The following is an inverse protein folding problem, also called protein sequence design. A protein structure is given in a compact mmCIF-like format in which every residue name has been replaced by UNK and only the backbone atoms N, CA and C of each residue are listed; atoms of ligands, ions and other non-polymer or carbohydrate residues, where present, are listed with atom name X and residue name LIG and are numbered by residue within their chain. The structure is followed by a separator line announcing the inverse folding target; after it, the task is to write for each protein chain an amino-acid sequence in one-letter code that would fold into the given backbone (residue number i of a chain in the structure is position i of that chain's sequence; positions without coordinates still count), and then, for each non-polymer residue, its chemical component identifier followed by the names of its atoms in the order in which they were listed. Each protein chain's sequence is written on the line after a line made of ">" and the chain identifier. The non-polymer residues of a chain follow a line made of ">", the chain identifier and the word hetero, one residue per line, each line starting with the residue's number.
data_IF_140544975548
#
_entry.id   IF_140544975548
#
_cell.length_a   1.000
_cell.length_b   1.000
_cell.length_c   1.000
_cell.angle_alpha   90.00
_cell.angle_beta   90.00
_cell.angle_gamma   90.00
#
_symmetry.space_group_name_H-M   'P 1'
#
loop_
_entity.id
_entity.type
_entity.pdbx_description
1 polymer ?
#
# COMPACT_ATOMS: atom_id res chain seq x y z
N UNK A 1 2.77 38.51 1.37
CA UNK A 1 1.74 38.48 1.86
C UNK A 1 0.68 38.69 0.88
N UNK A 2 0.83 38.44 -0.85
CA UNK A 2 0.24 39.18 -1.99
C UNK A 2 0.14 38.52 -3.26
N UNK A 3 0.91 37.67 -3.22
CA UNK A 3 1.40 36.88 -4.16
C UNK A 3 1.58 35.26 -4.11
N UNK A 4 0.90 34.25 -2.77
CA UNK A 4 0.08 33.08 -3.12
C UNK A 4 -1.08 32.75 -3.64
N UNK A 5 -1.13 33.34 -4.07
CA UNK A 5 -2.71 33.61 -5.13
C UNK A 5 -2.87 32.46 -6.34
N UNK A 6 -2.31 32.43 -7.06
CA UNK A 6 -1.56 31.88 -8.54
C UNK A 6 -1.92 30.34 -8.42
N UNK A 7 -2.16 29.74 -7.99
CA UNK A 7 -3.13 27.88 -7.15
C UNK A 7 -4.29 28.37 -7.17
N UNK A 8 -4.79 29.43 -6.52
CA UNK A 8 -5.79 29.47 -5.97
C UNK A 8 -7.25 30.32 -6.96
N UNK A 9 -7.05 30.66 -7.89
CA UNK A 9 -7.94 32.26 -8.43
C UNK A 9 -8.62 30.93 -9.48
N UNK A 10 -9.23 29.97 -10.11
CA UNK A 10 -10.22 29.62 -10.55
C UNK A 10 -11.06 29.61 -10.32
N UNK A 11 -11.04 29.11 -8.41
CA UNK A 11 -12.49 29.07 -8.30
C UNK A 11 -13.07 29.94 -7.07
N UNK A 12 -13.97 30.71 -7.49
CA UNK A 12 -14.95 31.29 -6.23
C UNK A 12 -14.24 33.04 -5.88
N UNK A 13 -14.72 34.15 -6.74
CA UNK A 13 -15.33 35.28 -5.95
C UNK A 13 -16.43 35.32 -5.03
N UNK A 14 -16.41 35.74 -3.93
CA UNK A 14 -17.08 36.76 -3.01
C UNK A 14 -17.04 36.24 -1.24
N UNK A 15 -16.42 37.83 -0.91
CA UNK A 15 -16.94 38.41 0.43
C UNK A 15 -17.51 37.33 1.32
N UNK A 16 -16.72 37.50 2.88
CA UNK A 16 -16.95 38.38 3.85
C UNK A 16 -16.35 37.80 5.13
N UNK A 17 -15.50 38.26 5.85
CA UNK A 17 -15.43 38.23 7.02
C UNK A 17 -15.33 37.51 8.66
N UNK A 18 -14.84 37.46 8.84
CA UNK A 18 -14.02 37.85 10.43
C UNK A 18 -14.70 36.80 11.88
N UNK A 19 -13.11 37.01 12.79
CA UNK A 19 -13.53 36.26 13.74
C UNK A 19 -13.48 34.61 14.26
N UNK A 20 -12.99 34.05 15.83
CA UNK A 20 -12.47 34.61 16.60
C UNK A 20 -11.67 33.50 17.52
N UNK A 21 -10.72 33.31 18.24
CA UNK A 21 -9.38 32.43 19.42
C UNK A 21 -10.15 31.58 20.21
N UNK A 22 -11.74 31.26 20.09
CA UNK A 22 -12.43 30.88 20.88
C UNK A 22 -12.64 29.24 20.27
N UNK A 23 -11.82 28.87 19.46
CA UNK A 23 -12.26 27.34 18.48
C UNK A 23 -10.62 26.63 19.01
N UNK A 24 -10.03 27.02 18.91
CA UNK A 24 -8.50 26.68 19.85
C UNK A 24 -8.41 26.28 21.04
N UNK A 25 -9.17 26.52 22.23
CA UNK A 25 -9.30 26.04 23.45
C UNK A 25 -9.78 24.75 23.15
N UNK A 26 -10.61 24.38 22.41
CA UNK A 26 -11.94 23.62 22.43
C UNK A 26 -11.23 22.19 21.78
N UNK A 27 -10.65 22.14 20.84
CA UNK A 27 -9.43 21.11 20.37
C UNK A 27 -8.50 21.22 21.13
N UNK A 28 -8.27 21.35 22.33
CA UNK A 28 -7.41 20.95 23.39
C UNK A 28 -7.68 20.01 24.57
N UNK A 29 -9.02 19.81 24.45
CA UNK A 29 -9.55 19.57 25.42
C UNK A 29 -10.16 17.54 24.78
N UNK A 30 -10.19 17.92 23.12
CA UNK A 30 -10.50 16.48 22.35
C UNK A 30 -9.49 15.38 22.53
N UNK A 31 -8.01 16.14 22.82
CA UNK A 31 -6.89 15.71 22.41
C UNK A 31 -6.51 14.66 23.82
N UNK A 32 -7.08 14.51 24.70
CA UNK A 32 -6.63 13.83 26.80
C UNK A 32 -7.22 12.57 27.14
N UNK A 33 -8.72 12.62 25.76
CA UNK A 33 -9.42 10.90 25.86
C UNK A 33 -9.51 10.84 24.80
N UNK A 34 -8.77 9.54 24.22
CA UNK A 34 -9.03 8.31 24.54
C UNK A 34 -7.94 7.58 24.16
N UNK A 35 -7.94 6.25 25.33
CA UNK A 35 -7.54 5.45 25.06
C UNK A 35 -8.30 4.43 24.48
N UNK A 36 -7.50 3.30 23.16
CA UNK A 36 -7.77 2.32 23.25
C UNK A 36 -8.80 1.23 22.12
N UNK A 37 -8.48 0.59 21.65
CA UNK A 37 -9.06 -0.98 20.97
C UNK A 37 -9.65 -0.30 18.88
N UNK A 38 -8.34 -1.32 18.47
CA UNK A 38 -8.81 -2.12 17.41
C UNK A 38 -10.14 -1.90 16.82
N UNK A 39 -9.86 -1.13 15.44
CA UNK A 39 -11.12 -1.00 14.29
C UNK A 39 -11.75 -2.52 14.00
N UNK A 40 -12.71 -2.80 13.64
CA UNK A 40 -13.36 -3.93 13.47
C UNK A 40 -13.14 -4.45 11.70
N UNK A 41 -13.53 -5.02 11.10
CA UNK A 41 -13.47 -5.31 9.66
C UNK A 41 -14.73 -4.53 9.17
N UNK A 42 -15.48 -3.79 9.98
CA UNK A 42 -16.95 -3.37 9.10
C UNK A 42 -16.52 -1.36 8.86
N UNK A 43 -15.42 -1.44 9.92
CA UNK A 43 -14.97 0.01 9.74
C UNK A 43 -13.78 -0.11 8.68
N UNK A 44 -12.98 -1.33 8.73
CA UNK A 44 -11.82 -1.63 7.64
C UNK A 44 -12.55 -1.00 6.13
N UNK A 45 -13.81 -2.08 6.11
CA UNK A 45 -14.58 -2.13 4.64
C UNK A 45 -15.12 -0.76 4.56
N UNK A 46 -15.67 -0.17 5.30
CA UNK A 46 -16.11 1.61 5.14
C UNK A 46 -15.06 2.38 4.87
N UNK A 47 -13.62 1.76 4.90
CA UNK A 47 -12.87 3.37 4.42
C UNK A 47 -12.41 2.60 3.34
N UNK A 48 -12.20 1.66 3.21
CA UNK A 48 -11.52 0.97 2.04
C UNK A 48 -12.88 1.50 0.95
N UNK A 49 -14.07 0.80 0.95
CA UNK A 49 -15.47 1.24 0.37
C UNK A 49 -15.47 2.74 0.21
N UNK A 50 -15.18 3.66 1.39
CA UNK A 50 -14.83 5.25 0.62
C UNK A 50 -13.45 5.82 -0.28
N UNK A 51 -12.77 4.65 0.05
CA UNK A 51 -11.59 5.08 -1.14
C UNK A 51 -11.95 4.48 -2.01
N UNK A 52 -12.96 3.50 -1.86
CA UNK A 52 -13.48 2.86 -3.20
C UNK A 52 -14.51 3.53 -4.21
N UNK A 53 -15.40 4.04 -3.40
CA UNK A 53 -16.73 4.98 -3.25
C UNK A 53 -16.50 6.29 -3.45
N UNK A 54 -15.03 7.24 -4.25
CA UNK A 54 -15.13 8.17 -4.55
C UNK A 54 -16.64 8.79 -4.50
N UNK A 55 -16.95 10.55 -3.76
CA UNK A 55 -18.03 10.90 -4.49
C UNK A 55 -19.46 10.66 -3.36
N UNK A 56 -19.82 10.44 -2.69
CA UNK A 56 -21.36 10.56 -2.20
C UNK A 56 -21.57 11.95 -2.20
N UNK A 57 -21.04 13.18 -2.30
CA UNK A 57 -21.56 14.20 -2.97
C UNK A 57 -21.38 14.93 -3.95
N UNK A 58 -20.80 14.13 -4.96
CA UNK A 58 -20.35 14.88 -6.93
C UNK A 58 -21.06 14.44 -7.61
N UNK A 59 -21.37 14.97 -8.66
CA UNK A 59 -22.17 14.40 -9.96
C UNK A 59 -21.13 13.39 -10.25
N UNK A 60 -19.88 13.16 -10.43
CA UNK A 60 -19.14 12.17 -10.89
C UNK A 60 -19.71 10.85 -10.59
N UNK A 61 -19.42 10.18 -11.45
CA UNK A 61 -20.13 8.75 -11.38
C UNK A 61 -18.69 7.51 -11.32
N UNK A 62 -18.02 7.72 -11.74
CA UNK A 62 -16.54 7.07 -12.78
C UNK A 62 -15.27 7.77 -12.61
N UNK A 63 -14.22 6.97 -12.46
CA UNK A 63 -12.77 7.20 -12.49
C UNK A 63 -12.86 8.04 -13.98
N UNK A 64 -13.01 7.56 -14.69
CA UNK A 64 -12.77 7.77 -16.61
C UNK A 64 -13.82 9.14 -16.36
N UNK A 65 -14.91 9.86 -15.59
CA UNK A 65 -15.46 10.82 -15.79
C UNK A 65 -14.30 11.86 -14.79
N UNK A 66 -13.81 11.41 -14.00
CA UNK A 66 -13.08 12.42 -12.92
C UNK A 66 -11.59 12.68 -13.85
N UNK A 67 -11.19 11.65 -14.45
CA UNK A 67 -10.09 11.61 -15.47
C UNK A 67 -9.93 13.30 -16.99
N UNK A 68 -11.27 13.16 -16.94
CA UNK A 68 -11.54 13.99 -18.09
C UNK A 68 -12.20 15.48 -17.89
N UNK A 69 -12.79 15.60 -16.25
CA UNK A 69 -12.55 17.03 -15.48
C UNK A 69 -11.09 17.16 -15.43
N UNK A 70 -10.23 16.25 -14.76
CA UNK A 70 -8.85 16.42 -14.78
C UNK A 70 -8.33 17.32 -15.58
N UNK A 71 -8.32 16.58 -16.62
CA UNK A 71 -7.63 17.19 -18.26
C UNK A 71 -7.96 18.65 -18.34
N UNK A 72 -9.38 18.00 -18.08
CA UNK A 72 -9.74 19.60 -18.47
C UNK A 72 -9.84 21.24 -17.80
N UNK A 73 -9.65 20.89 -16.47
CA UNK A 73 -9.27 21.92 -15.08
C UNK A 73 -7.79 22.14 -15.10
N UNK A 74 -6.88 21.25 -15.41
CA UNK A 74 -5.08 21.40 -15.61
C UNK A 74 -4.77 21.98 -16.85
N UNK A 75 -5.37 21.65 -18.06
CA UNK A 75 -5.17 22.28 -19.26
C UNK A 75 -5.36 23.84 -19.69
N UNK A 76 -6.67 24.14 -18.71
CA UNK A 76 -7.21 25.72 -18.42
C UNK A 76 -6.24 26.20 -17.79
N UNK A 77 -5.48 25.62 -16.97
CA UNK A 77 -4.42 26.10 -15.92
C UNK A 77 -2.73 25.98 -16.52
N UNK A 78 -2.47 25.29 -17.73
CA UNK A 78 -1.63 25.40 -17.96
C UNK A 78 -0.46 26.46 -17.65
N UNK A 79 -0.95 27.46 -18.57
CA UNK A 79 -0.69 29.15 -18.88
C UNK A 79 -0.23 29.40 -17.56
N UNK A 80 -0.64 29.26 -16.43
CA UNK A 80 -0.40 29.95 -15.04
C UNK A 80 0.20 29.12 -14.44
N UNK A 81 0.42 27.83 -15.03
CA UNK A 81 2.00 27.13 -14.77
C UNK A 81 3.18 27.37 -15.15
N UNK A 82 2.82 27.88 -16.58
CA UNK A 82 3.89 27.77 -17.68
C UNK A 82 4.40 29.22 -17.90
N UNK A 83 4.12 30.04 -17.40
CA UNK A 83 4.23 31.99 -17.32
C UNK A 83 5.08 32.34 -16.34
N UNK A 84 5.98 31.31 -15.73
CA UNK A 84 6.83 31.85 -15.07
C UNK A 84 6.70 32.70 -13.63
N UNK A 85 5.58 32.07 -13.11
CA UNK A 85 6.09 32.68 -11.54
C UNK A 85 6.14 30.98 -11.09
N UNK A 86 7.63 30.77 -11.04
CA UNK A 86 8.24 30.15 -10.44
C UNK A 86 7.88 29.73 -8.96
N UNK A 87 7.66 28.50 -9.03
CA UNK A 87 7.74 27.87 -7.28
C UNK A 87 8.14 28.87 -6.61
N UNK A 88 7.15 30.03 -5.96
CA UNK A 88 7.21 31.09 -4.81
C UNK A 88 8.44 30.75 -4.12
N UNK A 89 9.57 31.83 -4.11
CA UNK A 89 10.50 31.97 -3.16
C UNK A 89 10.82 31.17 -2.15
N UNK A 90 9.59 31.16 -1.30
CA UNK A 90 9.19 30.66 0.36
C UNK A 90 9.09 29.20 0.24
N UNK A 91 8.85 28.24 -1.00
CA UNK A 91 8.76 26.89 -1.71
C UNK A 91 10.10 26.08 -1.67
N UNK A 92 11.04 27.26 -2.25
CA UNK A 92 11.86 26.45 -2.92
C UNK A 92 12.89 26.07 -2.14
N UNK A 93 12.97 25.96 -0.88
CA UNK A 93 13.93 25.36 0.38
C UNK A 93 13.01 23.94 0.54
N UNK A 94 11.91 23.93 -0.12
CA UNK A 94 11.24 23.18 0.57
C UNK A 94 11.71 21.87 -0.55
N UNK A 95 11.03 22.35 -1.81
CA UNK A 95 11.42 21.26 -3.01
C UNK A 95 13.09 21.25 -2.95
N UNK A 96 14.25 21.79 -2.50
CA UNK A 96 15.47 21.58 -2.17
C UNK A 96 15.60 20.60 -1.46
N UNK A 97 14.67 20.54 -0.11
CA UNK A 97 14.53 19.18 0.97
C UNK A 97 14.15 18.00 0.48
N UNK A 98 13.05 18.46 -0.45
CA UNK A 98 12.43 17.20 -0.77
C UNK A 98 13.26 15.81 -1.89
N UNK A 99 14.04 17.31 -2.93
CA UNK A 99 15.07 16.47 -3.71
C UNK A 99 16.22 15.90 -2.90
N UNK A 100 16.72 16.27 -1.88
CA UNK A 100 17.40 15.70 -1.12
C UNK A 100 17.13 14.62 -0.40
N UNK A 101 15.85 14.70 -0.03
CA UNK A 101 14.98 13.18 0.56
C UNK A 101 15.03 12.45 -0.14
N UNK A 102 14.54 12.33 -1.60
CA UNK A 102 14.96 11.54 -2.65
C UNK A 102 15.95 11.25 -2.73
N UNK A 103 17.05 11.70 -3.17
CA UNK A 103 18.60 11.76 -3.88
C UNK A 103 18.91 10.90 -2.78
N UNK A 104 18.78 11.14 -1.16
CA UNK A 104 19.54 10.00 -0.09
C UNK A 104 19.36 8.59 -0.22
N UNK A 105 17.84 7.84 -0.84
CA UNK A 105 17.61 6.70 -0.79
C UNK A 105 18.31 5.99 -1.74
N UNK A 106 18.91 6.45 -2.80
CA UNK A 106 19.55 5.72 -3.70
C UNK A 106 20.94 6.28 -3.39
N UNK A 107 21.37 4.71 -2.99
CA UNK A 107 22.99 4.46 -2.98
C UNK A 107 23.63 4.44 -3.74
N UNK A 108 24.30 4.82 -4.87
CA UNK A 108 24.90 4.62 -6.26
C UNK A 108 26.00 3.45 -6.66
N UNK A 109 25.30 2.41 -7.03
CA UNK A 109 25.75 1.13 -7.57
C UNK A 109 24.94 1.17 -9.08
N UNK A 110 24.17 1.72 -9.16
CA UNK A 110 23.09 1.34 -10.59
C UNK A 110 22.88 2.90 -10.70
N UNK A 111 23.96 3.19 -12.37
CA UNK A 111 23.28 4.24 -12.88
C UNK A 111 22.88 4.20 -14.37
N UNK A 112 21.84 4.26 -15.05
CA UNK A 112 21.14 5.83 -14.16
C UNK A 112 20.39 4.64 -13.81
N UNK A 113 19.73 6.19 -12.45
CA UNK A 113 19.12 6.02 -11.47
C UNK A 113 17.39 6.35 -12.34
N UNK A 114 16.34 5.22 -12.17
CA UNK A 114 15.30 5.57 -13.20
C UNK A 114 13.97 6.26 -12.39
N UNK A 115 13.73 7.58 -12.42
CA UNK A 115 12.14 8.02 -11.60
C UNK A 115 11.12 8.25 -12.30
N UNK A 116 9.72 7.80 -11.99
CA UNK A 116 9.04 8.66 -12.24
C UNK A 116 8.62 9.13 -11.24
N UNK A 117 7.76 10.69 -12.49
CA UNK A 117 7.06 11.60 -11.52
C UNK A 117 5.62 11.78 -12.29
N UNK A 118 4.89 11.62 -10.99
CA UNK A 118 3.68 11.47 -11.44
C UNK A 118 2.86 12.28 -10.70
N UNK A 119 1.86 12.81 -12.20
CA UNK A 119 1.35 14.25 -12.25
C UNK A 119 2.22 15.27 -12.66
N UNK A 120 3.05 14.97 -13.10
CA UNK A 120 4.72 16.08 -13.67
C UNK A 120 4.12 17.53 -13.44
N UNK A 121 2.75 17.66 -14.08
CA UNK A 121 2.47 19.44 -14.45
C UNK A 121 3.24 19.68 -15.55
N UNK A 122 3.82 21.03 -15.04
CA UNK A 122 5.11 21.62 -16.01
C UNK A 122 6.38 20.94 -15.72
N UNK A 123 6.56 20.05 -15.17
CA UNK A 123 8.22 19.98 -14.66
C UNK A 123 8.81 20.01 -13.43
N UNK A 124 7.80 20.84 -12.69
CA UNK A 124 8.33 21.49 -11.77
C UNK A 124 9.24 21.05 -10.53
N UNK A 125 9.37 19.73 -10.26
CA UNK A 125 10.19 18.68 -9.79
C UNK A 125 11.34 18.43 -10.33
N UNK A 126 11.56 18.84 -11.85
CA UNK A 126 12.65 18.09 -12.64
C UNK A 126 14.32 18.86 -12.47
N UNK A 127 14.12 20.16 -12.21
CA UNK A 127 15.27 20.57 -12.07
C UNK A 127 16.31 20.50 -10.78
N UNK A 128 15.26 20.46 -9.94
CA UNK A 128 16.07 20.02 -8.42
C UNK A 128 16.11 18.48 -8.43
N UNK A 129 15.47 17.06 -9.14
CA UNK A 129 15.72 16.13 -9.15
C UNK A 129 17.32 15.89 -10.16
N UNK A 130 17.24 16.76 -11.49
CA UNK A 130 18.53 16.75 -12.26
C UNK A 130 19.66 17.14 -11.26
N UNK A 131 19.62 18.00 -10.87
CA UNK A 131 20.77 18.86 -9.75
C UNK A 131 21.49 17.45 -8.83
N UNK A 132 20.50 16.42 -8.73
CA UNK A 132 21.40 16.05 -7.17
C UNK A 132 21.92 14.20 -7.92
N UNK A 133 21.47 14.13 -9.12
CA UNK A 133 22.47 12.37 -9.42
C UNK A 133 23.05 12.95 -10.73
N UNK A 134 24.42 12.18 -10.67
CA UNK A 134 25.09 12.08 -11.98
C UNK A 134 24.66 11.57 -12.49
N UNK A 135 23.39 10.95 -13.02
CA UNK A 135 23.11 10.25 -13.91
C UNK A 135 21.29 9.32 -13.66
N UNK A 136 20.42 9.90 -14.25
CA UNK A 136 19.39 9.87 -14.11
C UNK A 136 18.49 9.65 -15.76
N UNK A 137 17.59 9.09 -15.31
CA UNK A 137 16.20 8.38 -16.53
C UNK A 137 14.88 8.99 -15.60
N UNK A 138 14.48 9.73 -16.07
CA UNK A 138 13.74 10.59 -15.54
C UNK A 138 12.53 10.73 -16.40
N UNK A 139 11.17 10.15 -15.89
CA UNK A 139 9.86 9.86 -16.50
C UNK A 139 8.58 10.85 -16.15
N UNK A 140 8.08 11.89 -16.48
CA UNK A 140 7.10 12.45 -16.30
C UNK A 140 5.67 12.65 -17.13
N UNK A 141 4.71 11.64 -16.15
CA UNK A 141 3.19 11.51 -16.82
C UNK A 141 2.80 12.49 -16.15
N UNK A 142 1.91 12.76 -17.02
CA UNK A 142 0.78 13.87 -16.81
C UNK A 142 -0.63 12.97 -18.02
N UNK A 143 -2.07 13.55 -17.42
CA UNK A 143 -3.18 13.42 -18.08
C UNK A 143 -3.25 14.68 -19.08
N UNK A 144 -2.68 16.00 -18.28
CA UNK A 144 -3.31 17.13 -19.04
C UNK A 144 -1.76 17.30 -20.59
N UNK A 145 -2.40 17.28 -22.00
CA UNK A 145 -1.85 17.76 -23.30
C UNK A 145 -1.00 19.01 -23.03
N UNK A 146 -1.81 20.23 -22.41
CA UNK A 146 -0.89 21.13 -21.67
C UNK A 146 0.52 21.32 -21.17
N UNK A 147 -0.17 20.13 -19.88
CA UNK A 147 0.82 20.01 -18.80
C UNK A 147 2.30 19.61 -19.30
N UNK A 148 1.67 18.28 -20.19
CA UNK A 148 3.06 17.22 -21.01
C UNK A 148 3.53 18.16 -21.82
N UNK A 149 3.16 19.54 -22.92
CA UNK A 149 3.49 20.16 -23.49
C UNK A 149 4.54 21.37 -22.76
N UNK A 150 3.82 21.47 -21.67
CA UNK A 150 5.15 22.67 -20.78
C UNK A 150 6.72 21.70 -20.34
N UNK A 151 6.00 20.52 -19.55
CA UNK A 151 7.42 20.02 -19.08
C UNK A 151 8.61 19.75 -20.31
N UNK A 152 7.70 19.27 -21.10
CA UNK A 152 8.62 18.61 -22.38
C UNK A 152 9.51 20.30 -23.11
N UNK A 153 8.95 21.16 -23.37
CA UNK A 153 9.87 22.31 -23.51
C UNK A 153 10.94 22.55 -21.94
N UNK A 154 10.43 22.64 -20.83
CA UNK A 154 11.08 22.61 -19.86
C UNK A 154 12.52 21.50 -19.57
N UNK A 155 11.95 20.49 -20.23
CA UNK A 155 12.72 19.61 -20.02
C UNK A 155 14.32 19.59 -21.17
N UNK A 156 13.80 19.79 -22.03
CA UNK A 156 14.87 20.08 -23.17
C UNK A 156 15.73 21.26 -22.79
N UNK A 157 15.45 22.31 -22.09
CA UNK A 157 16.02 23.19 -21.26
C UNK A 157 17.03 22.43 -20.23
N UNK A 158 16.80 21.78 -19.37
CA UNK A 158 17.56 20.73 -18.24
C UNK A 158 18.59 20.23 -18.83
N UNK A 159 18.37 19.62 -19.82
CA UNK A 159 18.93 18.42 -20.81
C UNK A 159 20.31 19.01 -20.93
N UNK A 160 19.91 19.83 -21.42
CA UNK A 160 21.12 21.11 -22.01
C UNK A 160 22.42 21.00 -21.30
N UNK A 161 22.22 21.58 -19.87
CA UNK A 161 22.65 21.52 -18.71
C UNK A 161 23.47 20.65 -18.07
N UNK A 162 23.00 19.48 -18.46
CA UNK A 162 23.05 17.79 -17.90
C UNK A 162 22.76 16.80 -18.22
N UNK A 163 23.84 16.80 -19.56
CA UNK A 163 24.44 15.84 -20.39
C UNK A 163 24.32 14.15 -19.89
N UNK A 164 24.23 13.78 -18.69
CA UNK A 164 24.20 12.48 -18.32
C UNK A 164 22.36 12.36 -17.40
N UNK A 165 21.37 13.44 -17.62
CA UNK A 165 20.06 13.38 -17.32
C UNK A 165 19.52 13.21 -18.58
N UNK A 166 18.32 12.13 -18.63
CA UNK A 166 17.88 11.82 -19.57
C UNK A 166 16.00 12.32 -19.01
N UNK A 167 15.34 12.63 -19.52
CA UNK A 167 14.26 13.51 -19.23
C UNK A 167 12.85 13.18 -20.16
N UNK A 168 12.17 12.28 -20.05
CA UNK A 168 11.08 12.07 -21.27
C UNK A 168 9.52 12.09 -20.48
N UNK A 169 8.45 13.07 -21.37
CA UNK A 169 7.68 13.45 -20.23
C UNK A 169 6.12 13.03 -21.36
N UNK A 170 5.29 12.14 -20.89
CA UNK A 170 4.38 11.00 -21.04
C UNK A 170 2.80 11.62 -21.15
N UNK A 171 1.64 11.95 -22.18
CA UNK A 171 0.80 12.17 -21.96
C UNK A 171 -0.12 11.01 -21.46
N UNK A 172 -0.63 10.48 -20.15
CA UNK A 172 -0.85 9.26 -19.29
C UNK A 172 -1.36 9.48 -18.07
N UNK A 173 -2.65 8.38 -18.48
CA UNK A 173 -3.40 8.39 -17.16
C UNK A 173 -2.40 7.13 -15.70
N UNK A 174 -2.24 7.79 -14.68
CA UNK A 174 -0.94 7.10 -14.12
C UNK A 174 -1.48 5.85 -13.51
N UNK A 175 -2.54 5.06 -13.48
CA UNK A 175 -3.37 4.03 -13.03
C UNK A 175 -3.32 3.22 -13.77
N UNK A 176 -3.62 2.84 -15.13
CA UNK A 176 -3.01 2.99 -16.33
C UNK A 176 -1.86 2.77 -17.21
N UNK A 177 -0.62 3.39 -16.42
CA UNK A 177 0.56 3.47 -17.09
C UNK A 177 1.28 2.07 -16.96
N UNK A 178 1.90 1.96 -18.29
CA UNK A 178 2.49 1.04 -18.59
C UNK A 178 4.41 1.24 -18.37
N UNK A 179 4.89 0.55 -18.34
CA UNK A 179 6.21 0.95 -18.85
C UNK A 179 7.09 -0.50 -18.95
N UNK A 180 7.95 -0.83 -19.75
CA UNK A 180 8.43 -2.13 -20.01
C UNK A 180 9.95 -2.23 -18.97
N UNK A 181 10.01 -1.56 -18.16
CA UNK A 181 11.14 -0.98 -17.08
C UNK A 181 10.51 -0.87 -15.84
N UNK A 182 11.46 -1.36 -14.50
CA UNK A 182 11.08 -0.77 -13.39
C UNK A 182 11.45 0.53 -13.09
N UNK A 183 10.55 1.01 -12.11
CA UNK A 183 11.33 2.45 -11.41
C UNK A 183 12.16 2.05 -10.16
N UNK A 184 13.61 2.89 -9.89
CA UNK A 184 14.32 2.93 -8.73
C UNK A 184 13.38 3.76 -7.74
N UNK A 185 12.69 4.95 -8.40
CA UNK A 185 11.78 5.56 -7.79
C UNK A 185 10.40 6.03 -8.44
N UNK A 186 9.53 6.42 -7.31
CA UNK A 186 8.36 7.04 -7.70
C UNK A 186 8.12 8.02 -6.95
N UNK A 187 7.33 9.43 -7.15
CA UNK A 187 7.55 10.29 -6.70
C UNK A 187 6.22 11.39 -7.39
N UNK A 188 5.26 11.30 -6.21
CA UNK A 188 3.65 11.48 -6.04
C UNK A 188 3.78 13.15 -5.15
N UNK A 189 4.50 14.15 -6.06
CA UNK A 189 4.34 15.26 -5.30
C UNK A 189 3.31 15.95 -5.89
N UNK A 190 2.43 16.55 -4.72
CA UNK A 190 1.10 17.55 -4.96
C UNK A 190 -0.04 17.25 -5.47
N UNK A 191 0.08 15.77 -5.98
CA UNK A 191 -0.96 15.00 -6.53
C UNK A 191 -1.77 13.77 -6.05
N UNK A 192 -1.36 13.18 -4.75
CA UNK A 192 -1.98 12.05 -3.91
C UNK A 192 -3.70 12.08 -3.56
N UNK A 193 -3.84 13.54 -3.27
CA UNK A 193 -5.15 13.81 -3.22
C UNK A 193 -6.08 13.99 -4.24
N UNK A 194 -5.22 14.03 -5.16
CA UNK A 194 -6.25 14.08 -6.92
C UNK A 194 -6.76 13.05 -7.38
N UNK A 195 -6.53 11.45 -6.74
CA UNK A 195 -6.44 10.53 -7.89
C UNK A 195 -7.81 10.00 -6.96
N UNK A 196 -8.86 9.19 -8.42
CA UNK A 196 -9.60 9.00 -7.67
C UNK A 196 -9.98 7.80 -6.48
N UNK A 197 -9.09 6.73 -6.80
CA UNK A 197 -8.60 5.37 -5.46
C UNK A 197 -7.52 5.52 -5.39
N UNK A 198 -6.89 5.89 -4.11
CA UNK A 198 -5.62 6.16 -3.40
C UNK A 198 -5.11 4.57 -3.47
N UNK A 199 -5.60 3.71 -3.57
CA UNK A 199 -5.44 2.14 -3.09
C UNK A 199 -5.35 1.68 -4.64
N UNK A 200 -5.96 1.75 -5.69
CA UNK A 200 -5.16 1.15 -7.24
C UNK A 200 -4.40 2.45 -7.68
N UNK A 201 -3.78 3.35 -6.85
CA UNK A 201 -2.23 4.19 -7.17
C UNK A 201 -1.22 3.79 -6.50
N UNK A 202 -1.94 3.18 -4.73
CA UNK A 202 -0.23 2.26 -4.62
C UNK A 202 -0.39 0.84 -5.22
N UNK A 203 -1.32 0.26 -5.49
CA UNK A 203 -1.08 -0.97 -6.27
C UNK A 203 -0.28 -0.78 -7.43
N UNK A 204 -0.70 0.04 -8.63
CA UNK A 204 0.00 0.28 -9.44
C UNK A 204 1.34 1.16 -9.36
N UNK A 205 1.65 1.86 -8.44
CA UNK A 205 2.87 2.30 -7.75
C UNK A 205 3.93 1.37 -7.81
N UNK A 206 3.43 0.11 -6.64
CA UNK A 206 3.94 -1.28 -6.02
C UNK A 206 4.56 -2.05 -7.31
N UNK A 207 3.80 -1.94 -8.25
CA UNK A 207 3.80 -3.13 -9.84
C UNK A 207 4.83 -2.64 -10.68
N UNK A 208 5.14 -1.05 -10.55
CA UNK A 208 6.12 -0.12 -11.42
C UNK A 208 7.39 0.14 -10.63
N UNK A 209 7.83 -0.45 -9.30
CA UNK A 209 8.61 -0.65 -8.44
C UNK A 209 9.50 -1.65 -8.63
N UNK A 210 10.90 -1.56 -9.01
CA UNK A 210 12.07 -2.79 -8.52
C UNK A 210 11.45 -3.52 -7.24
N UNK A 211 11.50 -4.68 -7.81
CA UNK A 211 11.34 -5.65 -6.11
C UNK A 211 12.75 -5.62 -5.34
N UNK A 212 12.95 -5.82 -4.18
CA UNK A 212 14.32 -5.59 -3.43
C UNK A 212 15.06 -7.19 -4.35
N UNK A 213 16.38 -7.36 -4.11
CA UNK A 213 17.54 -7.85 -4.56
C UNK A 213 18.23 -8.22 -3.34
N UNK A 214 18.65 -9.76 -2.99
CA UNK A 214 19.74 -10.04 -1.53
C UNK A 214 20.68 -8.90 -1.14
N UNK A 215 21.07 -8.12 -2.27
CA UNK A 215 22.41 -6.52 -1.87
C UNK A 215 21.78 -5.42 -2.08
N UNK A 216 20.46 -4.98 -2.80
CA UNK A 216 19.89 -3.85 -3.29
C UNK A 216 18.46 -3.95 -2.51
N UNK A 217 17.98 -2.86 -1.84
CA UNK A 217 16.78 -2.07 -1.68
C UNK A 217 16.14 -2.26 -2.54
N UNK A 218 14.20 -2.08 -2.49
CA UNK A 218 13.56 -2.05 -3.18
C UNK A 218 13.41 -0.69 -4.27
N UNK A 219 12.80 -0.71 -4.87
CA UNK A 219 12.84 0.85 -4.98
C UNK A 219 11.71 1.35 -4.22
N UNK A 220 11.47 2.85 -4.32
CA UNK A 220 10.96 3.64 -3.50
C UNK A 220 10.09 4.59 -4.15
N UNK A 221 8.87 4.77 -3.21
CA UNK A 221 7.33 5.42 -3.51
C UNK A 221 7.81 6.59 -2.51
N UNK A 222 7.36 7.93 -3.07
CA UNK A 222 7.49 8.82 -2.43
C UNK A 222 6.30 9.95 -2.20
N UNK A 223 5.00 10.01 -1.33
CA UNK A 223 3.82 10.45 -1.58
C UNK A 223 4.49 11.76 -0.88
N UNK A 224 4.72 13.17 -0.92
CA UNK A 224 4.79 14.30 -0.99
C UNK A 224 3.59 15.36 -1.46
N UNK A 225 4.02 16.47 -0.21
CA UNK A 225 2.83 18.03 -0.24
C UNK A 225 3.32 19.11 0.17
N UNK A 226 4.30 19.89 -0.54
CA UNK A 226 5.12 21.11 -0.55
C UNK A 226 4.08 22.00 0.50
N UNK A 227 2.95 21.66 0.81
CA UNK A 227 2.10 22.93 1.92
C UNK A 227 1.33 21.84 2.47
N UNK A 228 1.65 20.69 2.87
CA UNK A 228 1.42 19.65 3.88
C UNK A 228 -0.12 18.74 3.66
N UNK A 229 -0.52 18.23 4.39
CA UNK A 229 -1.97 17.72 5.04
C UNK A 229 -3.28 18.35 5.16
N UNK A 230 -2.55 19.58 5.70
CA UNK A 230 -3.89 20.24 6.23
C UNK A 230 -4.56 21.30 4.84
N UNK A 231 -3.37 21.92 4.21
CA UNK A 231 -3.76 22.35 2.58
C UNK A 231 -4.31 21.75 1.94
N UNK A 232 -4.18 20.28 1.73
CA UNK A 232 -5.19 19.32 0.86
C UNK A 232 -6.69 19.24 1.55
N UNK A 233 -6.39 19.32 3.08
CA UNK A 233 -7.78 18.96 3.50
C UNK A 233 -8.74 20.45 2.83
N UNK A 234 -8.61 21.36 3.14
CA UNK A 234 -8.99 22.70 2.53
C UNK A 234 -9.44 22.22 0.80
N UNK A 235 -8.32 22.06 0.45
CA UNK A 235 -8.95 21.45 -1.28
C UNK A 235 -9.43 20.99 -1.77
N UNK A 236 -9.65 19.81 -0.81
CA UNK A 236 -10.79 18.58 -0.44
C UNK A 236 -12.01 19.74 -0.19
N UNK A 237 -12.49 20.31 0.62
CA UNK A 237 -13.63 21.02 0.76
C UNK A 237 -13.81 21.96 -0.11
N UNK A 238 -13.25 23.15 -0.91
CA UNK A 238 -13.40 23.91 -2.03
C UNK A 238 -13.84 22.79 -3.35
N UNK A 239 -12.72 21.69 -3.69
CA UNK A 239 -12.97 21.33 -4.88
C UNK A 239 -12.74 20.36 -4.68
N UNK A 240 -13.99 19.46 -3.97
CA UNK A 240 -13.75 17.89 -4.05
C UNK A 240 -13.85 16.67 -5.00
N UNK A 241 -14.24 17.67 -6.48
CA UNK A 241 -14.54 16.73 -7.80
C UNK A 241 -12.96 16.54 -8.15
N UNK A 242 -12.04 17.40 -7.92
CA UNK A 242 -10.56 17.29 -8.60
C UNK A 242 -9.57 16.98 -7.86
N UNK A 243 -9.71 16.94 -6.33
CA UNK A 243 -9.32 17.04 -5.10
C UNK A 243 -10.39 15.53 -3.97
N UNK A 244 -10.66 14.38 -4.58
CA UNK A 244 -11.35 13.87 -3.91
C UNK A 244 -10.95 13.27 -2.03
N UNK A 245 -9.81 13.76 -2.02
CA UNK A 245 -9.27 12.71 -0.81
C UNK A 245 -8.72 13.90 -0.26
N UNK A 246 -8.05 13.77 1.11
CA UNK A 246 -7.39 14.38 2.13
C UNK A 246 -6.28 13.23 1.88
N UNK A 247 -5.14 14.07 2.51
CA UNK A 247 -4.09 12.96 2.37
C UNK A 247 -3.90 11.90 3.68
N UNK A 248 -3.86 10.54 3.64
CA UNK A 248 -3.36 9.78 4.74
C UNK A 248 -3.00 9.74 5.43
N UNK A 249 -3.01 9.56 7.08
CA UNK A 249 -1.74 9.28 8.18
C UNK A 249 -1.17 8.66 8.43
N UNK A 250 -0.57 8.41 9.27
CA UNK A 250 0.51 7.22 9.21
C UNK A 250 -0.01 5.87 9.74
N UNK A 251 -1.19 5.70 10.55
CA UNK A 251 -1.87 4.49 10.51
C UNK A 251 -2.98 4.31 9.48
N UNK A 252 -3.12 5.31 8.26
CA UNK A 252 -4.12 4.90 7.55
C UNK A 252 -3.22 4.35 6.09
N UNK A 253 -2.12 5.12 6.06
CA UNK A 253 -1.26 4.77 5.35
C UNK A 253 -0.40 3.20 5.44
N UNK A 254 0.06 2.50 6.74
CA UNK A 254 -0.22 1.07 7.11
C UNK A 254 -1.00 0.64 6.80
N UNK A 255 -2.20 0.82 6.68
CA UNK A 255 -4.17 0.35 6.43
C UNK A 255 -3.87 0.02 4.76
N UNK A 256 -3.87 0.83 4.24
CA UNK A 256 -3.92 1.16 3.00
C UNK A 256 -2.48 -0.09 2.20
N UNK A 257 -1.84 -0.07 2.79
CA UNK A 257 -0.13 -0.44 2.47
C UNK A 257 -0.43 -2.27 2.61
N UNK A 258 -1.30 -2.13 3.97
CA UNK A 258 -1.20 -4.09 4.88
C UNK A 258 -1.10 -5.23 3.45
N UNK A 259 -1.74 -4.86 2.33
CA UNK A 259 -1.38 -6.02 1.73
C UNK A 259 -1.04 -5.75 0.27
N UNK A 260 0.01 -4.53 -0.04
CA UNK A 260 0.53 -4.46 -0.81
C UNK A 260 1.98 -4.59 -0.73
N UNK A 261 3.03 -4.85 -1.47
CA UNK A 261 4.20 -4.91 -1.37
C UNK A 261 4.82 -3.27 -0.81
N UNK A 262 4.19 -2.55 -0.20
CA UNK A 262 4.65 -1.58 0.68
C UNK A 262 4.59 -0.84 1.90
N UNK A 263 6.13 -1.08 2.17
CA UNK A 263 6.56 -0.95 3.84
C UNK A 263 6.53 1.04 3.84
N UNK A 264 5.60 1.47 4.65
CA UNK A 264 6.02 2.62 5.13
C UNK A 264 7.48 2.85 6.15
N UNK A 265 8.41 3.19 5.50
CA UNK A 265 9.69 3.56 6.45
C UNK A 265 9.80 5.06 6.90
N UNK A 266 9.38 6.30 6.30
CA UNK A 266 8.89 7.31 7.15
C UNK A 266 7.87 8.09 6.47
N UNK A 267 7.82 8.81 7.87
CA UNK A 267 6.52 9.76 7.57
C UNK A 267 6.92 10.79 8.10
N UNK A 268 6.30 11.89 7.55
CA UNK A 268 6.80 13.31 8.09
C UNK A 268 5.78 14.31 7.54
N UNK A 269 5.40 15.77 8.72
CA UNK A 269 4.59 16.58 8.59
C UNK A 269 5.07 18.00 8.56
N UNK A 270 6.14 17.71 9.28
CA UNK A 270 6.88 19.36 9.12
C UNK A 270 8.19 19.24 8.60
N UNK A 271 8.31 20.35 7.70
CA UNK A 271 10.06 20.39 7.74
C UNK A 271 10.71 21.92 8.31
N UNK A 272 11.76 21.63 8.73
CA UNK A 272 12.49 22.95 9.24
C UNK A 272 13.25 23.78 7.98
N UNK A 273 13.03 24.74 7.66
CA UNK A 273 13.61 25.42 6.29
C UNK A 273 14.13 26.95 7.22
N UNK A 274 15.39 27.11 7.26
CA UNK A 274 16.08 27.87 7.74
C UNK A 274 15.58 28.56 9.02
N UNK A 275 15.51 27.46 9.63
CA UNK A 275 15.09 27.26 11.36
C UNK A 275 13.74 27.55 12.17
N UNK A 276 12.76 27.34 10.85
CA UNK A 276 10.92 27.91 10.93
C UNK A 276 10.77 26.29 10.44
N UNK A 277 9.89 25.82 11.11
CA UNK A 277 8.95 24.61 11.04
C UNK A 277 8.10 25.18 9.96
N UNK A 278 7.79 24.53 9.05
CA UNK A 278 6.78 25.02 7.78
C UNK A 278 5.92 23.47 7.73
N UNK A 279 4.96 23.39 7.24
CA UNK A 279 3.79 22.91 6.57
C UNK A 279 4.87 21.63 5.85
N UNK A 280 4.43 20.61 5.68
CA UNK A 280 4.97 19.87 4.92
C UNK A 280 4.18 18.61 4.68
N UNK A 281 4.36 17.57 4.10
CA UNK A 281 3.66 15.76 3.85
C UNK A 281 5.03 15.51 2.91
N UNK A 282 5.30 13.83 3.83
CA UNK A 282 6.10 13.08 3.21
C UNK A 282 6.11 11.77 3.41
N UNK A 283 5.40 11.10 3.27
CA UNK A 283 5.61 9.35 3.08
C UNK A 283 6.23 9.06 2.36
N UNK A 284 7.39 8.29 2.92
CA UNK A 284 8.32 7.35 2.06
C UNK A 284 7.97 5.79 2.33
N UNK A 285 7.95 5.43 1.46
CA UNK A 285 7.57 3.57 1.01
C UNK A 285 8.32 3.08 0.38
N UNK A 286 9.39 1.65 0.71
CA UNK A 286 9.43 0.89 0.16
C UNK A 286 9.19 -0.25 -0.64
N UNK A 287 9.50 -0.45 -1.80
CA UNK A 287 9.33 -1.74 -2.25
C UNK A 287 9.96 -3.05 -1.30
N UNK A 288 8.78 -4.08 -0.85
CA UNK A 288 9.14 -5.18 -0.04
C UNK A 288 9.28 -6.39 -0.83
N UNK A 289 9.70 -7.61 -0.64
CA UNK A 289 9.58 -8.65 -1.50
C UNK A 289 7.99 -9.23 -1.41
N UNK A 290 8.00 -9.20 0.05
CA UNK A 290 6.40 -10.00 0.51
C UNK A 290 5.72 -9.18 1.64
N UNK A 291 4.44 -8.60 1.52
CA UNK A 291 3.90 -8.09 2.73
C UNK A 291 4.20 -8.65 3.73
N UNK A 292 4.81 -8.17 4.86
CA UNK A 292 4.68 -8.63 6.20
C UNK A 292 3.09 -8.50 7.07
N UNK A 293 2.34 -8.99 7.88
CA UNK A 293 1.74 -8.58 8.46
C UNK A 293 1.79 -8.14 9.97
N UNK A 294 1.49 -7.18 10.28
CA UNK A 294 1.07 -6.33 11.21
C UNK A 294 1.31 -7.04 12.30
N UNK A 295 0.29 -8.09 12.32
CA UNK A 295 0.22 -9.37 13.05
C UNK A 295 0.16 -10.75 12.53
N UNK A 296 1.42 -10.99 13.71
CA UNK A 296 1.15 -12.57 13.54
C UNK A 296 -0.46 -13.55 13.60
N UNK A 297 -0.74 -14.26 12.98
CA UNK A 297 -1.84 -14.74 12.87
C UNK A 297 -1.98 -16.51 13.45
N UNK A 298 -1.92 -16.94 14.53
CA UNK A 298 -2.02 -18.41 15.53
C UNK A 298 -3.48 -19.02 14.84
N UNK A 299 -3.28 -19.90 14.69
CA UNK A 299 -4.65 -21.01 14.02
C UNK A 299 -4.35 -22.12 14.76
N UNK A 300 -5.10 -22.99 15.85
CA UNK A 300 -5.14 -24.19 15.95
C UNK A 300 -6.52 -25.01 15.97
N UNK A 301 -6.79 -26.09 15.01
CA UNK A 301 -7.99 -26.90 15.34
C UNK A 301 -8.14 -28.07 14.56
N UNK A 302 -9.30 -29.19 14.73
CA UNK A 302 -9.06 -29.95 13.79
C UNK A 302 -9.24 -29.61 12.38
N UNK A 303 -8.22 -30.39 11.59
CA UNK A 303 -8.42 -30.58 10.30
C UNK A 303 -10.23 -31.27 9.94
N UNK A 304 -10.62 -30.26 9.06
CA UNK A 304 -11.97 -30.82 8.06
C UNK A 304 -12.29 -31.57 7.14
N UNK A 305 -12.54 -32.47 6.72
CA UNK A 305 -12.51 -32.98 5.13
C UNK A 305 -13.28 -31.83 4.32
N UNK A 306 -12.65 -31.47 3.37
CA UNK A 306 -12.85 -29.97 2.40
C UNK A 306 -13.73 -30.85 0.96
N UNK A 307 -14.40 -30.14 0.51
CA UNK A 307 -15.34 -30.65 -0.53
C UNK A 307 -14.56 -31.39 -1.58
N UNK A 308 -13.57 -31.81 -1.57
CA UNK A 308 -12.47 -32.66 -2.54
C UNK A 308 -12.21 -32.55 -3.89
N UNK A 309 -12.57 -30.94 -4.19
CA UNK A 309 -12.54 -30.05 -5.64
C UNK A 309 -11.47 -30.36 -6.22
N UNK A 310 -10.25 -29.92 -5.69
CA UNK A 310 -8.67 -29.89 -5.91
C UNK A 310 -7.50 -30.48 -5.63
N UNK A 311 -7.68 -30.60 -4.24
CA UNK A 311 -6.43 -31.05 -3.61
C UNK A 311 -5.70 -32.30 -3.72
N UNK A 312 -6.71 -33.45 -4.57
CA UNK A 312 -5.61 -34.92 -4.88
C UNK A 312 -5.53 -34.64 -6.23
N UNK A 313 -6.18 -34.01 -7.26
CA UNK A 313 -6.08 -33.44 -8.80
C UNK A 313 -4.96 -32.73 -8.54
N UNK A 314 -4.53 -31.54 -7.81
CA UNK A 314 -3.30 -30.90 -7.88
C UNK A 314 -2.10 -31.36 -7.35
N UNK A 315 -2.29 -32.41 -6.78
CA UNK A 315 -0.67 -33.24 -5.92
C UNK A 315 -1.06 -32.42 -5.00
N UNK A 316 -1.81 -31.35 -4.17
CA UNK A 316 -1.48 -30.70 -3.01
C UNK A 316 -2.55 -31.27 -1.75
N UNK A 317 -1.32 -31.83 -0.52
CA UNK A 317 -2.46 -32.04 0.74
C UNK A 317 -2.81 -30.55 1.24
N UNK A 318 -4.11 -30.37 1.18
CA UNK A 318 -5.04 -29.18 1.98
C UNK A 318 -5.57 -29.48 2.54
N UNK A 319 -5.47 -28.99 3.93
CA UNK A 319 -6.37 -28.69 5.53
C UNK A 319 -6.92 -27.67 5.53
N UNK A 320 -8.62 -28.21 5.61
CA UNK A 320 -9.59 -27.15 5.95
C UNK A 320 -9.85 -26.98 7.65
N UNK A 321 -9.59 -25.76 8.11
CA UNK A 321 -9.94 -25.57 9.31
C UNK A 321 -11.48 -25.10 9.77
N UNK A 322 -12.30 -25.81 10.47
CA UNK A 322 -13.33 -25.60 10.12
C UNK A 322 -13.89 -24.28 11.09
N UNK A 323 -15.04 -23.18 9.71
CA UNK A 323 -15.05 -22.06 9.96
C UNK A 323 -16.21 -21.89 10.97
N UNK A 324 -17.07 -22.76 11.40
CA UNK A 324 -17.44 -22.43 13.04
C UNK A 324 -16.64 -22.18 13.93
N UNK A 325 -15.61 -22.63 13.87
CA UNK A 325 -15.08 -22.39 15.34
C UNK A 325 -13.80 -21.31 15.32
N UNK A 326 -13.48 -21.16 13.75
CA UNK A 326 -13.00 -19.41 13.90
C UNK A 326 -13.62 -18.18 13.42
N UNK A 327 -14.71 -18.62 13.35
CA UNK A 327 -15.85 -17.21 12.54
C UNK A 327 -15.21 -15.84 13.68
N UNK A 328 -15.04 -15.78 14.82
CA UNK A 328 -14.85 -14.26 15.53
C UNK A 328 -13.61 -13.87 15.13
N UNK A 329 -12.90 -14.84 14.92
CA UNK A 329 -11.58 -14.67 14.48
C UNK A 329 -11.36 -13.74 13.00
N UNK A 330 -12.02 -14.80 12.20
CA UNK A 330 -12.26 -14.46 11.16
C UNK A 330 -13.03 -13.31 10.74
N UNK A 331 -13.69 -12.41 11.06
CA UNK A 331 -14.48 -11.01 11.48
C UNK A 331 -13.60 -10.33 10.93
N UNK A 332 -11.75 -10.50 11.71
CA UNK A 332 -11.17 -8.94 11.03
C UNK A 332 -9.90 -9.64 10.22
N UNK A 333 -10.20 -10.61 9.71
CA UNK A 333 -8.98 -11.07 8.64
C UNK A 333 -9.48 -11.25 7.25
N UNK A 334 -8.81 -10.23 6.46
CA UNK A 334 -8.94 -10.22 4.98
C UNK A 334 -9.42 -11.16 4.12
N UNK A 335 -9.93 -11.68 3.31
CA UNK A 335 -9.86 -12.85 1.89
C UNK A 335 -8.73 -12.63 1.45
N UNK A 336 -8.21 -13.73 1.22
CA UNK A 336 -7.09 -14.01 -0.04
C UNK A 336 -5.70 -14.69 0.55
N UNK A 337 -4.79 -15.23 0.07
CA UNK A 337 -3.59 -15.90 -0.06
C UNK A 337 -2.73 -15.36 0.78
N UNK A 338 -2.49 -15.77 1.46
CA UNK A 338 -0.89 -15.81 2.76
C UNK A 338 -0.10 -17.16 3.06
N UNK A 339 1.15 -16.72 3.28
CA UNK A 339 1.89 -17.24 3.61
C UNK A 339 2.07 -17.96 5.11
N UNK A 340 2.83 -18.93 5.40
CA UNK A 340 2.79 -19.74 6.62
C UNK A 340 3.49 -21.21 6.98
N UNK A 341 3.72 -21.17 8.49
CA UNK A 341 4.04 -22.21 9.17
C UNK A 341 2.72 -22.74 9.74
N UNK A 342 3.41 -24.51 9.27
CA UNK A 342 1.67 -25.42 9.70
C UNK A 342 2.83 -26.45 10.41
N UNK A 343 2.03 -26.80 11.35
CA UNK A 343 2.15 -28.37 12.31
C UNK A 343 1.06 -29.24 12.58
N UNK A 344 1.43 -30.45 12.20
CA UNK A 344 0.40 -31.48 12.56
C UNK A 344 0.48 -31.86 13.63
N UNK A 345 -0.35 -31.90 14.89
CA UNK A 345 0.40 -32.27 16.27
C UNK A 345 0.22 -33.64 16.00
N UNK A 346 1.11 -34.75 16.92
CA UNK A 346 1.84 -35.60 17.07
C UNK A 346 2.64 -35.91 15.75
N UNK A 347 2.63 -35.46 14.65
CA UNK A 347 3.70 -35.72 13.52
C UNK A 347 4.92 -34.77 13.55
N UNK A 348 6.35 -35.15 13.09
CA UNK A 348 7.59 -34.32 13.27
C UNK A 348 7.80 -33.61 12.52
N UNK A 349 7.12 -33.03 12.19
CA UNK A 349 7.17 -31.94 11.07
C UNK A 349 6.58 -30.80 10.87
N UNK A 350 7.38 -29.31 11.09
CA UNK A 350 7.08 -27.87 10.32
C UNK A 350 7.38 -28.17 9.07
N UNK A 351 6.40 -27.45 8.22
CA UNK A 351 6.10 -27.56 7.19
C UNK A 351 5.45 -25.89 6.81
N UNK A 352 6.12 -25.53 5.45
CA UNK A 352 5.70 -24.63 4.65
C UNK A 352 4.26 -24.70 4.10
N UNK A 353 3.74 -23.34 4.46
CA UNK A 353 2.09 -23.37 3.57
C UNK A 353 1.63 -22.13 2.80
N UNK A 354 0.87 -22.40 1.59
CA UNK A 354 0.46 -21.33 1.65
C UNK A 354 -1.65 -21.37 1.99
N UNK A 355 -1.96 -20.53 2.26
CA UNK A 355 -3.31 -20.30 2.95
C UNK A 355 -4.21 -19.63 2.52
N UNK A 356 -5.57 -20.39 2.09
CA UNK A 356 -6.49 -19.35 1.25
C UNK A 356 -7.33 -18.79 2.43
N UNK A 357 -7.77 -18.12 2.76
CA UNK A 357 -8.85 -17.20 3.59
C UNK A 357 -9.87 -16.86 3.08
N UNK A 358 -10.44 -17.65 2.78
CA UNK A 358 -11.82 -17.01 1.45
C UNK A 358 -13.09 -17.69 1.80
N UNK A 359 -14.05 -16.85 1.08
CA UNK A 359 -15.66 -17.34 1.81
C UNK A 359 -16.33 -18.84 1.17
N UNK A 360 -16.24 -19.70 2.33
CA UNK A 360 -17.08 -20.68 1.44
C UNK A 360 -18.06 -20.70 0.52
N UNK A 361 -17.89 -21.30 -0.69
CA UNK A 361 -19.13 -21.29 -1.68
C UNK A 361 -20.28 -22.57 -0.94
N UNK A 362 -21.04 -21.29 -0.29
CA UNK A 362 -21.93 -22.41 0.55
C UNK A 362 -23.36 -22.40 -0.58
N UNK A 363 -24.10 -23.66 -1.03
CA UNK A 363 -24.67 -23.49 -2.13
C UNK A 363 -25.93 -22.56 -2.44
N UNK A 364 -26.43 -22.65 -3.79
CA UNK A 364 -27.38 -21.05 -4.22
C UNK A 364 -28.78 -21.04 -2.76
N UNK A 365 -28.34 -19.47 -2.06
CA UNK A 365 -29.34 -19.46 -1.44
C UNK A 365 -29.33 -19.91 0.16
N UNK A 366 -27.93 -19.92 0.43
CA UNK A 366 -27.55 -20.10 1.93
C UNK A 366 -27.29 -18.37 2.77
N UNK A 367 -27.89 -17.47 3.34
CA UNK A 367 -28.17 -16.32 4.51
C UNK A 367 -27.07 -16.31 4.56
N UNK A 368 -26.11 -17.42 5.20
CA UNK A 368 -25.00 -16.88 5.72
C UNK A 368 -23.30 -17.31 5.20
N UNK A 369 -22.70 -17.31 4.41
CA UNK A 369 -21.91 -17.62 3.33
C UNK A 369 -20.68 -17.34 4.72
N UNK A 370 -19.77 -18.28 5.27
CA UNK A 370 -18.91 -18.37 5.96
C UNK A 370 -16.97 -18.16 5.56
N UNK A 371 -16.60 -18.06 6.33
CA UNK A 371 -14.95 -17.30 5.83
C UNK A 371 -14.03 -18.31 5.95
N UNK A 372 -13.61 -19.57 5.43
CA UNK A 372 -13.09 -21.01 5.72
C UNK A 372 -11.69 -20.95 5.33
N UNK A 373 -10.57 -21.56 6.30
CA UNK A 373 -9.54 -21.02 6.01
C UNK A 373 -8.70 -22.99 5.23
N UNK A 374 -7.99 -22.66 4.14
CA UNK A 374 -7.63 -23.68 3.81
C UNK A 374 -6.07 -23.40 3.68
N UNK A 375 -5.36 -24.79 4.37
CA UNK A 375 -4.29 -24.30 4.85
C UNK A 375 -3.38 -25.51 3.40
N UNK A 376 -2.88 -25.10 2.34
CA UNK A 376 -1.92 -25.99 1.47
C UNK A 376 -0.42 -26.54 2.30
N UNK A 377 -0.39 -27.34 2.40
CA UNK A 377 1.70 -27.61 3.37
C UNK A 377 2.01 -27.95 2.21
N UNK A 378 3.27 -27.57 2.01
CA UNK A 378 4.36 -27.86 1.11
C UNK A 378 5.24 -28.95 1.68
N UNK A 379 4.55 -29.58 1.29
CA UNK A 379 5.46 -31.06 1.55
C UNK A 379 6.71 -31.42 0.96
N UNK A 380 7.84 -31.49 1.52
CA UNK A 380 8.82 -32.35 0.68
C UNK A 380 9.41 -33.77 0.65
N UNK A 381 8.33 -34.45 1.31
CA UNK A 381 7.94 -35.94 1.34
C UNK A 381 6.42 -36.16 1.69
N UNK A 382 5.87 -37.35 0.43
CA UNK A 382 4.33 -37.46 0.69
C UNK A 382 4.14 -37.89 2.17
N UNK A 383 2.81 -37.58 2.88
CA UNK A 383 2.41 -38.01 4.06
C UNK A 383 1.14 -38.65 4.01
N UNK A 384 0.49 -39.30 4.75
CA UNK A 384 -0.84 -39.97 5.07
C UNK A 384 -1.65 -38.86 5.32
N UNK A 385 -3.06 -39.23 4.68
CA UNK A 385 -4.42 -38.30 4.76
C UNK A 385 -4.43 -38.05 6.69
N UNK A 386 -4.73 -36.75 7.03
CA UNK A 386 -4.63 -36.14 8.29
C UNK A 386 -6.06 -35.67 8.80
N UNK A 387 -7.24 -36.09 8.19
CA UNK A 387 -8.18 -35.32 8.64
C UNK A 387 -8.45 -35.60 9.89
N UNK A 388 -9.17 -34.67 10.51
CA UNK A 388 -9.61 -35.47 12.13
C UNK A 388 -8.40 -34.72 13.38
N UNK A 389 -7.18 -34.65 12.55
CA UNK A 389 -6.04 -34.51 13.14
C UNK A 389 -5.88 -33.11 13.80
N UNK A 390 -5.64 -32.57 14.78
CA UNK A 390 -5.30 -31.03 15.26
C UNK A 390 -4.32 -30.57 14.14
N UNK A 391 -4.05 -29.74 13.66
CA UNK A 391 -3.63 -28.36 13.14
C UNK A 391 -2.78 -27.37 13.81
N UNK A 392 -1.49 -27.00 13.77
CA UNK A 392 -1.17 -25.82 13.90
C UNK A 392 -0.60 -24.46 12.81
N UNK A 393 -1.12 -23.45 12.77
CA UNK A 393 -1.20 -23.00 11.49
C UNK A 393 -0.77 -21.19 11.79
N UNK A 394 0.25 -20.92 11.26
CA UNK A 394 0.75 -19.51 11.80
C UNK A 394 0.59 -18.79 10.12
N UNK A 395 0.23 -17.92 9.92
CA UNK A 395 0.38 -16.85 9.32
C UNK A 395 1.04 -15.99 9.77
N UNK A 396 2.37 -15.51 8.16
CA UNK A 396 3.28 -14.19 8.44
C UNK A 396 2.98 -12.98 7.49
N UNK A 397 2.23 -13.36 6.53
CA UNK A 397 2.35 -12.41 5.57
C UNK A 397 1.47 -12.88 4.56
N UNK A 398 1.08 -11.78 3.47
CA UNK A 398 0.04 -11.48 2.79
C UNK A 398 0.62 -11.94 1.27
N UNK A 399 0.08 -12.80 0.14
CA UNK A 399 0.31 -12.98 -1.37
C UNK A 399 -0.50 -12.04 -2.12
N UNK A 400 -1.52 -12.20 -2.06
CA UNK A 400 -2.51 -11.51 -2.72
C UNK A 400 -4.16 -11.72 -2.75
N UNK A 401 -4.93 -11.14 -3.13
CA UNK A 401 -6.52 -11.09 -2.92
C UNK A 401 -6.47 -12.43 -3.88
N UNK A 402 -8.05 -12.72 -3.08
CA UNK A 402 -9.05 -13.98 -3.98
C UNK A 402 -9.19 -13.24 -5.45
N UNK A 403 -8.98 -13.84 -6.58
CA UNK A 403 -9.45 -13.78 -8.03
C UNK A 403 -10.00 -15.11 -8.53
N UNK A 404 -10.70 -14.57 -9.35
CA UNK A 404 -11.58 -15.50 -10.60
C UNK A 404 -10.77 -16.01 -11.51
N UNK A 405 -10.46 -17.42 -11.59
CA UNK A 405 -9.62 -17.61 -13.01
C UNK A 405 -10.54 -17.68 -14.10
N UNK A 406 -10.46 -17.25 -15.46
CA UNK A 406 -10.83 -17.94 -16.48
C UNK A 406 -10.53 -19.28 -16.73
N UNK A 407 -9.86 -19.86 -16.10
CA UNK A 407 -9.54 -20.99 -17.14
C UNK A 407 -8.56 -22.30 -15.39
N UNK A 408 -8.86 -23.28 -15.85
CA UNK A 408 -8.38 -24.49 -14.77
C UNK A 408 -6.49 -24.07 -15.12
N UNK A 409 -5.79 -24.06 -15.91
CA UNK A 409 -4.45 -23.92 -16.25
C UNK A 409 -4.51 -22.83 -15.38
N UNK A 410 -5.21 -21.53 -15.53
CA UNK A 410 -4.77 -19.76 -14.93
C UNK A 410 -4.64 -20.58 -13.52
N UNK A 411 -5.66 -20.79 -13.16
CA UNK A 411 -5.94 -21.54 -11.47
C UNK A 411 -4.44 -22.16 -11.19
N UNK A 412 -4.17 -23.15 -11.52
CA UNK A 412 -3.04 -24.23 -11.70
C UNK A 412 -1.96 -23.21 -11.56
N UNK A 413 -1.25 -22.19 -12.53
CA UNK A 413 0.04 -21.36 -12.98
C UNK A 413 0.02 -20.89 -11.28
N UNK A 414 -0.97 -20.10 -11.32
CA UNK A 414 -1.24 -19.12 -9.92
C UNK A 414 -0.86 -19.91 -8.51
N UNK A 415 -1.90 -20.91 -8.40
CA UNK A 415 -1.07 -21.94 -7.22
C UNK A 415 0.22 -22.18 -6.96
N UNK A 416 1.03 -22.76 -8.37
CA UNK A 416 2.39 -22.92 -8.61
C UNK A 416 3.22 -22.05 -8.18
N UNK A 417 2.85 -20.65 -8.46
CA UNK A 417 3.16 -19.26 -8.44
C UNK A 417 3.12 -19.01 -6.88
N UNK A 418 2.00 -18.92 -6.15
CA UNK A 418 1.87 -18.53 -4.99
C UNK A 418 3.09 -19.40 -3.96
N UNK A 419 2.79 -20.94 -4.48
CA UNK A 419 3.74 -21.53 -3.18
C UNK A 419 5.16 -21.44 -3.87
N UNK A 420 5.88 -21.05 -4.74
CA UNK A 420 7.12 -20.61 -5.39
C UNK A 420 7.51 -19.39 -4.12
N UNK A 421 6.23 -18.21 -4.04
CA UNK A 421 6.39 -17.15 -3.88
C UNK A 421 6.60 -17.46 -1.74
N UNK A 422 5.63 -18.11 -1.34
CA UNK A 422 5.69 -18.62 -0.38
C UNK A 422 7.15 -19.43 0.54
N UNK A 423 7.06 -20.05 -0.15
CA UNK A 423 8.56 -21.34 -0.48
C UNK A 423 9.54 -20.14 -0.20
N UNK A 424 9.76 -19.60 -1.08
CA UNK A 424 10.91 -18.14 -1.23
C UNK A 424 10.89 -17.56 0.34
N UNK A 425 9.52 -16.67 0.48
CA UNK A 425 9.20 -15.61 1.69
C UNK A 425 9.68 -16.30 3.10
N UNK A 426 9.71 -18.17 3.05
CA UNK A 426 9.61 -18.24 4.52
C UNK A 426 11.18 -19.14 4.60
N UNK A 427 11.85 -18.86 3.81
CA UNK A 427 13.44 -18.84 3.76
C UNK A 427 13.97 -17.88 4.07
N UNK A 428 13.83 -16.60 3.92
CA UNK A 428 14.18 -15.29 4.53
C UNK A 428 13.91 -14.65 5.78
N UNK A 429 14.30 -13.99 6.65
CA UNK A 429 14.37 -13.20 7.63
C UNK A 429 13.31 -12.09 7.55
N UNK A 430 12.29 -12.51 8.61
CA UNK A 430 12.08 -12.38 9.74
C UNK A 430 11.39 -14.11 9.70
N UNK A 431 11.17 -14.40 8.60
CA UNK A 431 10.03 -15.52 8.57
C UNK A 431 10.43 -17.20 8.93
N UNK A 432 12.31 -16.97 8.88
CA UNK A 432 12.86 -18.30 8.91
C UNK A 432 13.32 -18.71 10.25
N UNK A 433 12.93 -17.66 11.18
CA UNK A 433 13.11 -17.72 12.47
C UNK A 433 11.74 -17.95 13.05
N UNK A 434 10.45 -17.52 12.48
CA UNK A 434 9.42 -17.67 13.58
C UNK A 434 9.31 -19.28 13.27
N UNK A 435 9.58 -20.19 12.81
CA UNK A 435 9.74 -21.66 12.54
C UNK A 435 10.14 -22.18 14.01
N UNK A 436 10.50 -21.46 14.35
CA UNK A 436 11.36 -22.02 16.25
C UNK A 436 10.10 -21.38 17.41
N UNK A 437 9.29 -20.92 16.69
CA UNK A 437 8.26 -20.58 17.58
C UNK A 437 7.58 -21.33 18.43
N UNK A 438 7.23 -20.92 19.48
CA UNK A 438 6.82 -22.73 20.83
C UNK A 438 5.61 -22.94 20.21
N UNK A 439 4.57 -21.92 19.27
CA UNK A 439 3.48 -22.49 19.16
C UNK A 439 3.54 -23.31 18.16
N UNK A 440 4.58 -23.37 17.46
CA UNK A 440 4.65 -24.44 16.11
C UNK A 440 5.66 -25.66 17.28
N UNK A 441 6.27 -25.73 18.03
CA UNK A 441 6.63 -26.51 19.46
C UNK A 441 5.62 -28.12 19.48
N UNK A 442 6.40 -29.56 19.17
CA UNK A 442 5.58 -30.53 19.32
C UNK A 442 4.66 -30.55 20.56
N UNK A 443 5.39 -30.63 21.73
CA UNK A 443 4.71 -30.77 23.08
C UNK A 443 4.06 -29.91 23.50
N UNK A 444 4.04 -28.66 22.76
CA UNK A 444 3.33 -26.79 23.39
C UNK A 444 1.86 -27.55 24.04
N UNK A 445 2.29 -27.45 25.20
CA UNK A 445 0.91 -27.82 26.17
C UNK A 445 -0.68 -27.39 25.04
N UNK A 446 -2.01 -27.77 25.36
CA UNK A 446 -3.48 -27.66 24.97
C UNK A 446 -3.58 -26.25 24.57
N UNK A 447 -3.14 -25.33 23.67
CA UNK A 447 -3.14 -23.90 23.32
C UNK A 447 -4.67 -23.54 23.26
N UNK A 448 -4.89 -23.04 23.99
CA UNK A 448 -6.01 -22.03 23.80
C UNK A 448 -5.65 -20.58 24.12
N UNK A 449 -5.24 -20.02 22.99
CA UNK A 449 -5.00 -18.37 22.66
C UNK A 449 -5.36 -17.13 23.13
N UNK A 450 -4.44 -16.06 23.18
CA UNK A 450 -5.01 -14.90 24.24
C UNK A 450 -6.10 -14.14 23.36
N UNK A 451 -6.40 -14.36 22.44
CA UNK A 451 -7.53 -13.86 21.43
C UNK A 451 -8.91 -14.34 21.34
N UNK A 452 -8.81 -15.69 21.71
CA UNK A 452 -10.00 -16.99 21.85
C UNK A 452 -10.14 -18.16 21.72
N UNK A 453 -11.35 -18.72 21.79
CA UNK A 453 -11.07 -20.48 21.74
C UNK A 453 -11.54 -21.03 22.42
N UNK A 454 -11.25 -22.51 22.74
CA UNK A 454 -11.99 -23.68 23.74
C UNK A 454 -10.43 -24.45 23.68
N UNK A 455 -10.38 -25.53 24.28
CA UNK A 455 -9.53 -26.39 24.21
C UNK A 455 -9.31 -27.70 22.93
N UNK A 456 -10.29 -27.71 22.52
CA UNK A 456 -10.17 -28.08 20.71
C UNK A 456 -9.90 -27.03 19.98
N UNK A 457 -10.35 -26.02 19.86
CA UNK A 457 -9.28 -24.74 18.95
C UNK A 457 -9.44 -23.78 19.57
N UNK A 458 -8.57 -22.52 18.94
CA UNK A 458 -7.94 -21.20 19.85
C UNK A 458 -7.25 -20.67 18.31
N UNK A 459 -7.45 -19.30 18.54
CA UNK A 459 -6.37 -18.09 17.86
C UNK A 459 -6.06 -16.78 18.98
N UNK A 460 -5.00 -17.07 18.34
CA UNK A 460 -4.18 -15.41 18.33
C UNK A 460 -3.22 -14.43 17.57
N UNK A 461 -3.96 -13.49 17.74
CA UNK A 461 -3.34 -12.29 16.67
C UNK A 461 -2.11 -11.80 17.71
N UNK A 462 -1.15 -11.60 17.63
CA UNK A 462 0.26 -10.96 18.22
C UNK A 462 1.08 -9.76 17.07
N UNK A 463 1.51 -8.83 17.68
CA UNK A 463 2.44 -8.05 16.83
C UNK A 463 3.43 -8.91 16.53
N UNK A 464 3.56 -8.92 14.87
CA UNK A 464 5.03 -9.57 14.43
C UNK A 464 5.81 -9.05 14.90
N UNK A 465 6.58 -7.98 15.35
CA UNK A 465 7.85 -7.51 15.83
C UNK A 465 8.02 -8.45 17.13
N UNK A 466 7.11 -8.36 18.03
CA UNK A 466 7.06 -9.04 19.44
C UNK A 466 7.54 -10.15 19.84
N UNK A 467 6.33 -11.00 17.83
CA UNK A 467 6.97 -12.57 18.05
C UNK A 467 8.14 -12.60 17.27
N UNK A 468 8.77 -11.75 16.61
CA UNK A 468 10.43 -11.97 15.95
C UNK A 468 11.03 -12.25 17.26
N UNK A 469 11.33 -10.76 17.74
CA UNK A 469 11.91 -10.60 18.93
C UNK A 469 11.99 -12.17 20.26
N UNK A 470 10.59 -12.89 20.35
CA UNK A 470 10.44 -13.98 21.17
C UNK A 470 11.19 -15.24 20.47
N UNK A 471 10.96 -14.91 19.39
CA UNK A 471 11.15 -16.57 18.15
C UNK A 471 13.31 -16.43 17.92
N UNK A 472 13.74 -14.78 18.60
CA UNK A 472 15.28 -14.92 17.98
C UNK A 472 15.88 -15.26 19.23
#
# INVERSE_FOLDING_TARGET
>A
MKRLQILALACSSLTLRRHSAAFILEAKRFYRRDRVWFTSQRDDDAFIRRQKAAGANTKIQSAVEHVELQKKVFNEMSDAFASGSTLSDDLLPVYEYLADQIARRFNTTTTPVRILDVACGTGALFPFLASRFDSLDLVGVDVSPNMVQGAQQFAQKIMQGYPKIQINVIEAEFSMYESPDLFDGIVMNACFGNFWSGLEVLERAAQLLKPPVPQSPGGFLFITHPLGAEFVAQLHQETPETVPHCLPNHEQLIHMTRFLPLQLIEFQQRVSVQGEAQPFYCATLERVRHCCLPQLMRFRGPVASGYGRGGKKLGFPTANLEPAVFRKALETVSTGVYFGWAVIEGRNACHKAVVNVGISPTFEGAENAEKIIEAHLLLEEPIDDFYGETMRLQLHGFLRPETKFDSFSALVAQIAADAKEAKEALDLRPYVTLKSDTFLERNSPTWIGNSGGDGQASWEFQHTNEAIEEAS
#
